data_IF_247522154028
#
_entry.id   IF_247522154028
#
_cell.length_a   1.000
_cell.length_b   1.000
_cell.length_c   1.000
_cell.angle_alpha   90.00
_cell.angle_beta   90.00
_cell.angle_gamma   90.00
#
_symmetry.space_group_name_H-M   'P 1'
#
loop_
_entity.id
_entity.type
_entity.pdbx_description
1 polymer ?
#
# COMPACT_ATOMS: atom_id res chain seq x y z
N UNK A 1 40.05 -17.71 7.02
CA UNK A 1 39.56 -18.30 8.76
C UNK A 1 39.27 -16.81 9.44
N UNK A 2 38.40 -17.22 10.89
CA UNK A 2 37.83 -16.09 11.33
C UNK A 2 36.33 -15.46 10.75
N UNK A 3 35.23 -16.62 10.35
CA UNK A 3 33.72 -16.04 10.78
C UNK A 3 32.99 -17.09 10.80
N UNK A 4 33.26 -18.08 11.23
CA UNK A 4 32.39 -19.49 11.35
C UNK A 4 32.16 -19.57 13.26
N UNK A 5 32.58 -18.98 13.85
CA UNK A 5 32.91 -19.65 15.15
C UNK A 5 31.61 -18.81 16.27
N UNK A 6 30.23 -17.92 15.58
CA UNK A 6 29.47 -17.14 16.56
C UNK A 6 27.79 -17.90 15.91
N UNK A 7 27.96 -18.90 15.46
CA UNK A 7 26.12 -19.68 15.30
C UNK A 7 26.52 -20.96 15.98
N UNK A 8 27.52 -21.35 16.34
CA UNK A 8 27.39 -23.05 16.84
C UNK A 8 27.05 -22.88 18.53
N UNK A 9 26.85 -21.75 19.35
CA UNK A 9 26.99 -21.79 20.85
C UNK A 9 25.54 -21.76 20.76
N UNK A 10 24.83 -20.97 20.21
CA UNK A 10 23.24 -20.60 20.66
C UNK A 10 22.35 -22.18 20.33
N UNK A 11 22.43 -22.68 19.59
CA UNK A 11 22.15 -24.25 19.27
C UNK A 11 21.71 -25.03 20.19
N UNK A 12 22.91 -25.24 21.27
CA UNK A 12 22.77 -26.38 22.01
C UNK A 12 22.32 -25.96 23.23
N UNK A 13 21.65 -25.00 23.65
CA UNK A 13 20.91 -24.33 24.84
C UNK A 13 20.02 -24.67 25.05
N UNK A 14 19.31 -24.87 23.94
CA UNK A 14 17.66 -24.97 23.29
C UNK A 14 17.12 -26.49 23.82
N UNK A 15 17.83 -27.72 24.14
CA UNK A 15 17.65 -28.93 23.81
C UNK A 15 17.46 -29.58 25.26
N UNK A 16 18.07 -29.20 26.72
CA UNK A 16 17.57 -29.72 27.87
C UNK A 16 16.54 -29.13 28.86
N UNK A 17 15.70 -28.86 27.96
CA UNK A 17 14.38 -28.96 29.21
C UNK A 17 13.52 -29.46 28.44
N UNK A 18 13.02 -30.98 27.95
CA UNK A 18 12.19 -31.67 27.93
C UNK A 18 11.88 -32.26 29.39
N UNK A 19 11.12 -32.22 29.72
CA UNK A 19 11.22 -33.81 30.99
C UNK A 19 10.14 -34.70 30.33
N UNK A 20 10.96 -35.61 30.28
CA UNK A 20 10.73 -36.90 29.76
C UNK A 20 9.39 -37.40 30.88
N UNK A 21 8.27 -37.68 30.51
CA UNK A 21 7.29 -37.97 31.49
C UNK A 21 5.97 -38.79 30.39
N UNK A 22 6.34 -39.69 30.18
CA UNK A 22 5.27 -41.24 30.70
C UNK A 22 4.02 -40.87 30.08
N UNK A 23 3.68 -42.37 29.00
CA UNK A 23 2.50 -42.50 28.14
C UNK A 23 1.23 -42.72 29.00
N UNK A 24 0.02 -42.02 28.47
CA UNK A 24 -1.52 -42.13 28.86
C UNK A 24 -2.30 -41.57 27.74
N UNK A 25 -3.06 -42.69 27.01
CA UNK A 25 -3.57 -42.17 26.15
C UNK A 25 -5.16 -41.69 27.03
N UNK A 26 -5.08 -40.57 27.12
CA UNK A 26 -6.07 -39.81 27.53
C UNK A 26 -7.44 -39.06 26.10
N UNK A 27 -8.40 -39.30 25.55
CA UNK A 27 -8.97 -38.41 24.55
C UNK A 27 -8.96 -37.23 25.17
N UNK A 28 -8.64 -36.48 24.45
CA UNK A 28 -8.88 -34.82 24.18
C UNK A 28 -10.03 -34.74 24.20
N UNK A 29 -11.04 -34.23 24.74
CA UNK A 29 -12.30 -33.30 24.26
C UNK A 29 -12.03 -32.64 23.03
N UNK A 30 -12.50 -33.30 21.97
CA UNK A 30 -12.86 -31.73 20.90
C UNK A 30 -13.97 -30.41 21.32
N UNK A 31 -12.82 -29.45 22.10
CA UNK A 31 -13.13 -28.49 21.97
C UNK A 31 -13.48 -27.57 20.65
N UNK A 32 -14.20 -27.36 21.15
CA UNK A 32 -15.17 -26.56 19.94
C UNK A 32 -13.69 -25.20 19.14
N UNK A 33 -13.97 -25.77 18.10
CA UNK A 33 -13.18 -25.13 17.20
C UNK A 33 -14.40 -24.06 16.53
N UNK A 34 -14.33 -23.43 17.34
CA UNK A 34 -15.27 -22.22 16.43
C UNK A 34 -14.44 -21.42 15.36
N UNK A 35 -15.15 -21.74 14.16
CA UNK A 35 -14.76 -21.56 12.89
C UNK A 35 -15.00 -19.74 12.90
N UNK A 36 -14.08 -19.28 12.93
CA UNK A 36 -13.86 -18.03 12.62
C UNK A 36 -14.36 -18.05 11.22
N UNK A 37 -16.15 -17.52 11.33
CA UNK A 37 -16.66 -17.27 10.12
C UNK A 37 -16.33 -15.96 9.02
N UNK A 38 -15.41 -16.30 7.94
CA UNK A 38 -14.86 -15.50 7.18
C UNK A 38 -15.73 -14.82 6.76
N UNK A 39 -16.12 -13.85 7.50
CA UNK A 39 -16.93 -12.66 7.12
C UNK A 39 -16.51 -11.74 6.19
N UNK A 40 -16.95 -12.33 4.79
CA UNK A 40 -16.68 -11.45 3.42
C UNK A 40 -17.24 -10.76 3.23
N UNK A 41 -17.17 -8.95 3.57
CA UNK A 41 -17.99 -7.69 3.72
C UNK A 41 -17.69 -7.05 2.23
N UNK A 42 -18.69 -7.39 0.99
CA UNK A 42 -18.28 -6.61 0.05
C UNK A 42 -18.63 -4.86 -0.14
N UNK A 43 -18.22 -3.87 -1.06
CA UNK A 43 -18.10 -2.23 -0.87
C UNK A 43 -18.80 -2.97 -2.45
N UNK A 44 -19.29 -2.10 -3.10
CA UNK A 44 -19.88 -1.16 -3.94
C UNK A 44 -19.68 0.02 -4.35
N UNK A 45 -18.56 0.60 -4.66
CA UNK A 45 -18.79 1.95 -5.54
C UNK A 45 -19.45 2.44 -6.75
N UNK A 46 -20.06 3.83 -6.69
CA UNK A 46 -21.08 3.88 -7.55
C UNK A 46 -20.76 5.18 -7.72
N UNK A 47 -20.37 5.78 -8.57
CA UNK A 47 -19.57 7.64 -9.00
C UNK A 47 -20.64 7.79 -10.18
N UNK A 48 -20.93 8.94 -10.49
CA UNK A 48 -22.20 9.91 -11.08
C UNK A 48 -21.01 9.86 -12.45
N UNK A 49 -20.88 9.47 -13.49
CA UNK A 49 -20.00 9.40 -14.72
C UNK A 49 -20.33 10.60 -15.39
N UNK A 50 -20.81 11.71 -14.67
CA UNK A 50 -20.26 13.66 -15.01
C UNK A 50 -18.90 14.07 -15.21
N UNK A 51 -18.19 13.61 -15.78
CA UNK A 51 -17.13 14.74 -15.29
C UNK A 51 -16.26 14.92 -16.85
N UNK A 52 -16.24 16.32 -17.16
CA UNK A 52 -15.21 16.11 -18.66
C UNK A 52 -14.12 15.91 -18.59
N UNK A 53 -13.50 14.90 -19.97
CA UNK A 53 -12.15 14.27 -20.51
C UNK A 53 -12.33 12.94 -19.84
N UNK A 54 -13.19 11.92 -19.07
CA UNK A 54 -12.99 10.71 -18.59
C UNK A 54 -13.41 10.05 -19.82
N UNK A 55 -12.58 8.88 -19.76
CA UNK A 55 -12.86 7.93 -20.90
C UNK A 55 -13.73 6.84 -21.53
N UNK A 56 -14.40 7.39 -20.25
CA UNK A 56 -15.63 6.07 -20.09
C UNK A 56 -15.44 4.82 -19.14
N UNK A 57 -14.00 5.00 -19.44
CA UNK A 57 -13.34 3.63 -18.63
C UNK A 57 -13.64 3.47 -17.09
N UNK A 58 -14.10 2.39 -16.81
CA UNK A 58 -14.75 1.74 -15.16
C UNK A 58 -13.15 1.77 -14.46
N UNK A 59 -13.88 2.57 -13.40
CA UNK A 59 -12.84 2.87 -12.22
C UNK A 59 -12.14 1.59 -11.62
N UNK A 60 -10.94 1.68 -11.25
CA UNK A 60 -10.40 0.52 -10.43
C UNK A 60 -9.47 -0.03 -9.08
N UNK A 61 -9.35 -0.44 -8.51
CA UNK A 61 -8.85 0.28 -7.33
C UNK A 61 -7.51 -0.47 -7.53
N UNK A 62 -6.44 0.51 -7.68
CA UNK A 62 -4.87 0.48 -8.02
C UNK A 62 -4.21 -0.04 -7.11
N UNK A 63 -4.13 0.36 -5.83
CA UNK A 63 -3.25 -0.09 -4.57
C UNK A 63 -4.54 -0.32 -3.22
N UNK A 64 -4.26 -1.18 -2.40
CA UNK A 64 -4.83 -1.44 -0.65
C UNK A 64 -3.97 -1.49 0.10
N UNK A 65 -4.36 -0.54 1.03
CA UNK A 65 -3.12 -0.61 2.02
C UNK A 65 -4.45 -0.66 3.77
N UNK A 66 -3.26 -1.59 4.56
CA UNK A 66 -4.16 -1.89 5.86
C UNK A 66 -3.73 -0.77 6.82
N UNK A 67 -4.62 -0.10 7.91
CA UNK A 67 -4.00 0.98 9.51
C UNK A 67 -3.71 -0.57 10.24
N UNK A 68 -2.75 0.30 10.95
CA UNK A 68 -2.22 -0.95 12.34
C UNK A 68 -3.39 -1.46 12.73
N UNK A 69 -4.48 -1.10 12.98
CA UNK A 69 -5.37 -1.50 13.57
C UNK A 69 -6.24 -2.45 12.51
N UNK A 70 -5.93 -3.04 11.93
CA UNK A 70 -6.37 -4.32 10.73
C UNK A 70 -7.73 -4.42 10.52
N UNK A 71 -8.53 -3.44 10.69
CA UNK A 71 -9.74 -3.01 10.68
C UNK A 71 -10.29 -1.66 9.92
N UNK A 72 -9.01 -1.39 9.65
CA UNK A 72 -9.56 0.22 8.81
C UNK A 72 -8.42 -0.28 7.41
N UNK A 73 -8.82 0.23 6.16
CA UNK A 73 -8.40 0.02 5.04
C UNK A 73 -8.20 1.36 3.80
N UNK A 74 -7.11 1.56 3.52
CA UNK A 74 -7.29 3.00 2.58
C UNK A 74 -7.38 2.46 1.34
N UNK A 75 -7.90 2.49 -0.05
CA UNK A 75 -7.70 2.09 -1.42
C UNK A 75 -7.60 3.08 -2.07
N UNK A 76 -6.89 3.11 -3.34
CA UNK A 76 -6.57 3.87 -4.20
C UNK A 76 -7.83 3.58 -5.21
N UNK A 77 -8.32 4.39 -5.84
CA UNK A 77 -9.27 4.42 -6.92
C UNK A 77 -8.63 5.25 -7.96
N UNK A 78 -9.21 4.21 -9.03
CA UNK A 78 -8.60 5.48 -10.48
C UNK A 78 -8.75 4.94 -11.79
N UNK A 79 -8.67 5.60 -12.63
CA UNK A 79 -9.87 5.50 -14.04
C UNK A 79 -8.53 5.25 -15.02
N UNK A 80 -8.32 4.45 -15.89
CA UNK A 80 -7.29 4.36 -17.38
C UNK A 80 -7.47 5.78 -18.09
N UNK A 81 -6.61 6.38 -18.33
CA UNK A 81 -7.08 7.68 -19.26
C UNK A 81 -6.32 7.09 -20.42
N UNK A 82 -5.19 6.58 -20.34
CA UNK A 82 -4.19 6.43 -21.60
C UNK A 82 -3.48 5.04 -21.51
N UNK A 83 -3.91 4.22 -22.21
CA UNK A 83 -3.00 3.33 -22.63
C UNK A 83 -2.44 2.80 -24.18
N UNK A 84 -1.17 2.62 -24.28
CA UNK A 84 -0.53 2.19 -25.72
C UNK A 84 0.65 1.22 -25.38
N UNK A 85 0.21 -0.02 -26.12
CA UNK A 85 1.20 -1.35 -25.73
C UNK A 85 1.45 -1.40 -24.54
N UNK A 86 3.13 -1.41 -23.86
CA UNK A 86 2.96 -1.41 -22.20
C UNK A 86 2.39 -0.01 -21.84
N UNK A 87 2.55 1.01 -21.92
CA UNK A 87 2.39 2.06 -21.10
C UNK A 87 0.92 2.25 -20.94
N UNK A 88 0.62 2.14 -19.39
CA UNK A 88 -0.88 2.68 -18.96
C UNK A 88 -0.47 3.86 -17.75
N UNK A 89 -1.36 4.71 -18.19
CA UNK A 89 -1.51 5.70 -17.44
C UNK A 89 -2.96 5.97 -17.26
N UNK A 90 -3.21 6.65 -15.58
CA UNK A 90 -4.62 6.49 -15.07
C UNK A 90 -4.99 8.29 -15.45
N UNK A 91 -6.07 8.53 -14.80
CA UNK A 91 -6.43 10.14 -14.61
C UNK A 91 -5.56 10.64 -13.55
N UNK A 92 -5.52 12.30 -13.44
CA UNK A 92 -3.99 13.21 -13.07
C UNK A 92 -4.74 13.28 -11.34
N UNK A 93 -6.23 12.55 -10.65
CA UNK A 93 -6.35 12.75 -9.85
C UNK A 93 -5.94 11.65 -8.69
N UNK A 94 -6.21 11.69 -7.43
CA UNK A 94 -5.72 11.27 -6.33
C UNK A 94 -7.16 10.59 -5.23
N UNK A 95 -7.81 9.85 -5.91
CA UNK A 95 -8.98 9.52 -5.08
C UNK A 95 -8.41 8.43 -4.15
N UNK A 96 -8.98 8.69 -2.82
CA UNK A 96 -8.75 7.67 -1.40
C UNK A 96 -9.97 7.63 -1.41
N UNK A 97 -10.25 6.25 -0.77
CA UNK A 97 -11.37 5.99 0.15
C UNK A 97 -11.02 4.71 1.64
N UNK A 98 -11.39 6.05 2.63
CA UNK A 98 -10.86 5.15 4.45
C UNK A 98 -12.15 4.17 4.20
N UNK A 99 -11.92 2.72 4.75
CA UNK A 99 -12.56 2.18 4.57
C UNK A 99 -12.91 1.43 6.02
N UNK A 100 -13.78 1.76 7.12
CA UNK A 100 -14.03 1.38 8.50
C UNK A 100 -14.74 0.55 8.27
N UNK A 101 -14.18 -0.30 9.71
CA UNK A 101 -15.07 -1.81 10.19
C UNK A 101 -16.38 -1.37 10.22
N UNK A 102 -17.16 -0.38 10.51
CA UNK A 102 -18.28 -0.36 10.91
C UNK A 102 -19.30 -0.17 9.34
N UNK A 103 -18.13 0.27 8.01
CA UNK A 103 -18.62 0.38 6.76
C UNK A 103 -19.04 1.67 6.54
N UNK A 104 -18.36 2.78 7.29
CA UNK A 104 -18.04 4.25 6.90
C UNK A 104 -17.36 4.58 6.14
N UNK A 105 -17.38 5.13 4.94
CA UNK A 105 -16.21 5.61 3.70
C UNK A 105 -16.24 6.64 3.94
N UNK A 106 -14.67 7.28 4.03
CA UNK A 106 -14.18 8.93 4.27
C UNK A 106 -13.20 9.01 3.04
N UNK A 107 -14.41 10.02 1.98
CA UNK A 107 -13.68 10.37 0.48
C UNK A 107 -12.35 11.44 0.91
N UNK A 108 -11.23 10.95 0.25
CA UNK A 108 -10.46 11.96 -0.18
C UNK A 108 -10.13 12.16 -1.60
N UNK A 109 -10.68 13.57 -1.76
CA UNK A 109 -10.61 13.50 -3.62
C UNK A 109 -9.82 14.75 -3.71
N UNK A 110 -8.71 14.63 -4.37
CA UNK A 110 -7.72 15.68 -4.95
C UNK A 110 -8.17 15.66 -6.79
N UNK A 111 -8.33 16.31 -7.20
CA UNK A 111 -8.48 16.75 -8.62
C UNK A 111 -6.96 16.90 -9.16
N UNK A 112 -5.90 17.91 -8.35
CA UNK A 112 -5.03 17.90 -8.71
C UNK A 112 -4.02 18.17 -7.52
N UNK A 113 -3.08 17.73 -7.33
CA UNK A 113 -1.91 18.10 -6.32
C UNK A 113 -0.83 18.70 -7.00
N UNK A 114 -0.28 19.92 -6.84
CA UNK A 114 0.85 20.75 -7.79
C UNK A 114 2.10 20.38 -8.00
N UNK A 115 2.47 19.18 -6.80
CA UNK A 115 4.06 18.95 -6.79
C UNK A 115 4.23 17.87 -7.75
N UNK A 116 2.70 16.97 -7.44
CA UNK A 116 2.89 15.45 -8.45
C UNK A 116 3.06 15.57 -10.15
N UNK A 117 3.62 15.50 -10.10
CA UNK A 117 3.87 15.52 -12.04
C UNK A 117 3.67 14.38 -12.58
N UNK A 118 2.75 14.77 -13.93
CA UNK A 118 1.46 13.54 -14.53
C UNK A 118 2.64 12.31 -15.05
N UNK A 119 3.58 11.95 -14.47
CA UNK A 119 4.42 11.25 -15.24
C UNK A 119 4.24 9.83 -13.55
N UNK A 120 3.87 10.07 -12.78
CA UNK A 120 3.53 9.52 -11.46
C UNK A 120 1.84 8.76 -11.39
N UNK A 121 1.33 9.25 -12.60
CA UNK A 121 0.06 8.79 -12.48
C UNK A 121 0.16 7.52 -14.02
N UNK A 122 1.37 7.31 -14.38
CA UNK A 122 1.36 6.26 -15.01
C UNK A 122 2.43 4.92 -14.34
N UNK A 123 2.36 3.63 -15.72
CA UNK A 123 3.79 2.66 -15.34
C UNK A 123 4.66 3.13 -16.17
N UNK A 124 5.83 3.13 -14.76
CA UNK A 124 7.24 2.99 -15.49
C UNK A 124 7.53 2.13 -15.51
N UNK A 125 8.80 1.72 -16.66
CA UNK A 125 9.42 0.59 -16.79
C UNK A 125 11.18 0.64 -17.21
N UNK A 126 11.26 0.62 -15.82
CA UNK A 126 12.57 1.34 -15.34
C UNK A 126 13.25 -0.28 -16.33
N UNK A 127 13.24 -1.45 -16.19
CA UNK A 127 13.79 -2.45 -17.23
C UNK A 127 12.41 -2.90 -17.78
N UNK A 128 12.07 -3.67 -19.10
CA UNK A 128 11.69 -4.10 -20.03
C UNK A 128 10.23 -5.23 -19.43
N UNK A 129 10.59 -5.68 -17.56
CA UNK A 129 9.96 -6.93 -17.26
C UNK A 129 9.44 -6.29 -15.88
N UNK A 130 9.49 -4.99 -15.74
CA UNK A 130 9.18 -4.96 -14.55
C UNK A 130 8.69 -3.28 -14.30
N UNK A 131 7.26 -3.36 -14.26
CA UNK A 131 6.06 -2.29 -14.06
C UNK A 131 6.63 -1.67 -12.97
N UNK A 132 6.62 -0.16 -12.54
CA UNK A 132 6.38 0.32 -11.54
C UNK A 132 5.67 1.72 -11.52
N UNK A 133 4.91 1.75 -10.60
CA UNK A 133 3.81 2.86 -10.08
C UNK A 133 4.61 3.80 -9.35
N UNK A 134 5.01 5.06 -9.61
CA UNK A 134 5.91 6.00 -9.03
C UNK A 134 4.76 6.30 -7.45
N UNK A 135 3.59 7.09 -7.84
CA UNK A 135 2.63 7.27 -7.00
C UNK A 135 2.14 6.02 -5.92
N UNK A 136 2.69 6.06 -4.53
CA UNK A 136 2.33 4.92 -4.36
C UNK A 136 1.90 5.46 -3.20
N UNK A 137 1.12 4.75 -2.05
CA UNK A 137 0.74 5.49 -0.28
C UNK A 137 0.67 4.10 0.72
N UNK A 138 1.05 4.47 1.61
CA UNK A 138 1.79 3.70 2.89
C UNK A 138 -0.07 4.66 4.10
N UNK A 139 -0.62 3.11 4.38
CA UNK A 139 -1.52 3.55 5.58
C UNK A 139 -0.07 3.81 6.87
N UNK A 140 -0.34 4.81 7.77
CA UNK A 140 0.32 5.48 8.53
C UNK A 140 -0.04 5.09 10.06
N UNK A 141 0.51 5.55 10.98
CA UNK A 141 0.20 5.58 12.33
C UNK A 141 -1.34 6.55 12.33
N UNK A 142 -1.97 6.25 13.66
CA UNK A 142 -3.16 7.41 13.57
C UNK A 142 -3.53 7.69 12.27
N UNK A 143 -4.87 8.28 12.09
CA UNK A 143 -5.39 8.91 10.66
C UNK A 143 -4.48 9.25 9.51
N UNK A 144 -3.56 8.91 9.07
CA UNK A 144 -2.56 10.04 8.44
C UNK A 144 -2.19 8.64 7.51
N UNK A 145 -2.05 9.41 5.72
CA UNK A 145 -1.32 8.65 4.97
C UNK A 145 -0.37 9.21 4.36
N UNK A 146 0.78 8.62 4.41
CA UNK A 146 2.22 8.85 3.36
C UNK A 146 1.76 8.74 1.90
N UNK A 147 1.75 9.99 1.51
CA UNK A 147 1.98 9.45 -0.36
C UNK A 147 3.30 10.04 -0.68
N UNK A 148 3.82 8.94 -1.67
CA UNK A 148 5.11 9.42 -2.37
C UNK A 148 5.32 9.47 -3.59
N UNK A 149 6.07 9.74 -4.31
CA UNK A 149 5.98 10.31 -5.61
C UNK A 149 7.32 10.31 -6.10
N UNK A 150 7.67 10.41 -7.58
CA UNK A 150 9.00 10.87 -7.89
C UNK A 150 8.73 12.72 -8.34
N UNK A 151 9.75 13.35 -8.44
CA UNK A 151 9.53 14.52 -8.55
C UNK A 151 10.73 14.90 -9.64
N UNK A 152 10.54 15.23 -10.86
CA UNK A 152 11.94 15.58 -11.78
C UNK A 152 12.14 17.08 -12.35
N UNK A 153 13.22 17.49 -11.62
CA UNK A 153 13.40 19.14 -12.35
C UNK A 153 13.51 19.43 -14.37
N UNK A 154 13.50 18.08 -14.83
CA UNK A 154 13.57 18.03 -16.39
C UNK A 154 13.05 15.84 -16.18
N UNK A 155 11.47 16.38 -16.81
CA UNK A 155 11.15 14.76 -17.15
C UNK A 155 11.70 14.18 -18.01
N UNK A 156 12.28 14.34 -18.83
CA UNK A 156 13.23 14.27 -19.77
C UNK A 156 14.96 13.14 -19.68
N UNK A 157 15.02 14.11 -18.51
CA UNK A 157 16.73 13.76 -18.08
C UNK A 157 16.39 12.84 -16.33
N UNK A 158 16.61 11.08 -16.95
CA UNK A 158 16.42 10.30 -16.01
C UNK A 158 17.27 10.24 -14.05
N UNK A 159 18.16 11.28 -14.61
CA UNK A 159 18.89 11.72 -13.73
C UNK A 159 18.60 12.96 -12.59
N UNK A 160 17.43 13.70 -12.94
CA UNK A 160 17.10 14.42 -11.92
C UNK A 160 15.86 14.10 -11.44
N UNK A 161 15.71 12.98 -11.41
CA UNK A 161 14.38 11.85 -10.85
C UNK A 161 14.73 12.03 -8.91
N UNK A 162 13.98 12.72 -8.28
CA UNK A 162 13.93 12.44 -6.77
C UNK A 162 12.62 11.83 -6.51
N UNK A 163 12.93 11.12 -5.65
CA UNK A 163 11.81 10.66 -4.54
C UNK A 163 11.21 11.64 -3.58
N UNK A 164 10.06 11.96 -3.45
CA UNK A 164 9.15 12.68 -2.48
C UNK A 164 8.26 12.31 -1.63
N UNK A 165 7.53 12.62 -0.61
CA UNK A 165 6.27 12.39 -0.32
C UNK A 165 5.66 13.79 0.59
N UNK A 166 4.78 13.46 0.59
CA UNK A 166 3.36 14.29 1.61
C UNK A 166 2.82 13.40 2.16
N UNK A 167 2.24 14.32 3.36
CA UNK A 167 1.17 13.21 4.06
C UNK A 167 -0.01 13.99 4.41
N UNK A 168 -0.93 13.07 4.03
CA UNK A 168 -2.20 13.41 3.93
C UNK A 168 -3.49 13.11 5.84
N UNK A 169 -4.00 13.51 5.86
CA UNK A 169 -5.32 13.39 7.25
C UNK A 169 -6.20 12.96 6.32
N UNK A 170 -7.26 12.05 7.31
CA UNK A 170 -8.54 11.49 6.67
C UNK A 170 -9.73 12.72 6.23
N UNK A 171 -9.43 14.31 6.83
CA UNK A 171 -9.97 15.50 6.77
C UNK A 171 -9.22 16.38 5.21
N UNK A 172 -8.49 15.44 4.44
CA UNK A 172 -7.99 15.64 2.86
C UNK A 172 -7.12 16.78 3.28
N UNK A 173 -6.06 17.23 4.26
CA UNK A 173 -5.77 18.02 4.37
C UNK A 173 -4.39 17.88 4.26
N UNK A 174 -3.32 18.14 3.23
CA UNK A 174 -2.22 18.32 2.95
C UNK A 174 -1.53 18.83 4.68
N UNK A 175 -0.51 17.95 5.34
CA UNK A 175 -0.02 18.37 6.78
C UNK A 175 1.45 18.47 6.47
N UNK A 176 2.36 17.50 5.35
CA UNK A 176 4.24 18.12 5.25
C UNK A 176 4.37 17.62 4.04
N UNK A 177 5.13 18.74 3.51
CA UNK A 177 5.83 18.68 2.54
C UNK A 177 7.04 18.85 2.63
N UNK A 178 7.81 17.93 2.76
CA UNK A 178 9.30 17.58 2.87
C UNK A 178 9.67 15.94 3.37
N UNK A 179 10.47 15.39 2.47
CA UNK A 179 11.46 14.32 3.31
C UNK A 179 12.71 14.45 1.89
N UNK A 180 14.10 14.93 1.93
CA UNK A 180 15.18 14.62 1.60
C UNK A 180 15.39 13.02 1.11
N UNK A 181 15.51 12.92 0.24
CA UNK A 181 16.09 11.23 -0.10
C UNK A 181 16.23 10.22 0.78
N UNK A 182 15.91 9.60 0.47
CA UNK A 182 16.21 7.83 1.59
C UNK A 182 17.06 7.28 0.59
N UNK A 183 18.01 7.58 1.38
CA UNK A 183 19.42 7.19 0.61
C UNK A 183 19.45 5.40 1.49
N UNK A 184 19.09 4.73 0.46
CA UNK A 184 19.30 3.58 0.69
C UNK A 184 21.19 3.38 0.40
N UNK A 185 21.41 2.93 1.18
CA UNK A 185 23.11 2.52 1.13
C UNK A 185 23.30 1.29 0.89
#
# INVERSE_FOLDING_TARGET
>A
MKFLLYNLVFTIILLAILPTGLTQNVPLPLSNFTQNLLTSSSITYSEISIQPNLTGAQPRILHIEHYQDSSTTVVRIARENYASGIIRCFERRLLLRVIQANGTIIEINFDHIEEIQDINYCYVYPDPTIAKQPLNFYALFEQYILVTYTHATNTSDNTTFTDRGLVLDWGGNIIRHKWHKLVSK
#
